data_IF_310306856371
#
_entry.id   IF_310306856371
#
_cell.length_a   1.000
_cell.length_b   1.000
_cell.length_c   1.000
_cell.angle_alpha   90.00
_cell.angle_beta   90.00
_cell.angle_gamma   90.00
#
_symmetry.space_group_name_H-M   'P 1'
#
loop_
_entity.id
_entity.type
_entity.pdbx_description
1 polymer ?
#
# COMPACT_ATOMS: atom_id res chain seq x y z
N UNK A 1 -44.98 -49.89 31.50
CA UNK A 1 -44.69 -50.74 30.30
C UNK A 1 -45.29 -50.07 29.23
N UNK A 2 -45.51 -48.67 28.94
CA UNK A 2 -46.44 -48.96 27.76
C UNK A 2 -45.55 -47.70 26.84
N UNK A 3 -45.27 -47.57 25.84
CA UNK A 3 -44.97 -47.02 24.84
C UNK A 3 -46.08 -45.95 24.16
N UNK A 4 -46.17 -44.77 24.42
CA UNK A 4 -47.45 -43.72 23.89
C UNK A 4 -46.84 -42.88 22.65
N UNK A 5 -47.17 -43.45 21.27
CA UNK A 5 -46.49 -42.35 20.47
C UNK A 5 -47.59 -41.22 20.36
N UNK A 6 -47.70 -39.66 19.89
CA UNK A 6 -47.82 -39.15 19.79
C UNK A 6 -47.38 -38.07 18.64
N UNK A 7 -47.49 -38.05 17.52
CA UNK A 7 -47.85 -37.01 16.19
C UNK A 7 -48.45 -35.69 16.38
N UNK A 8 -47.51 -34.67 16.39
CA UNK A 8 -47.47 -33.72 15.74
C UNK A 8 -47.40 -33.20 14.29
N UNK A 9 -48.40 -32.79 14.15
CA UNK A 9 -48.35 -32.26 12.77
C UNK A 9 -47.62 -30.78 13.11
N UNK A 10 -47.04 -30.10 12.13
CA UNK A 10 -46.66 -28.67 12.21
C UNK A 10 -46.16 -28.71 10.79
N UNK A 11 -46.26 -27.67 9.67
CA UNK A 11 -46.00 -27.36 8.55
C UNK A 11 -44.83 -27.00 8.07
N UNK A 12 -44.64 -27.45 7.02
CA UNK A 12 -43.69 -27.43 6.02
C UNK A 12 -43.62 -26.08 5.39
N UNK A 13 -42.32 -24.79 6.69
CA UNK A 13 -41.95 -23.65 5.65
C UNK A 13 -41.42 -24.00 4.19
N UNK A 14 -41.56 -23.87 3.23
CA UNK A 14 -41.04 -23.64 1.77
C UNK A 14 -39.99 -23.40 1.90
N UNK A 15 -38.78 -24.03 1.72
CA UNK A 15 -37.54 -23.71 1.24
C UNK A 15 -37.43 -22.85 0.05
N UNK A 16 -37.45 -21.43 0.15
CA UNK A 16 -37.26 -20.85 -0.61
C UNK A 16 -35.21 -20.88 -1.34
N UNK A 17 -35.00 -21.06 -2.67
CA UNK A 17 -34.09 -21.03 -2.60
C UNK A 17 -33.31 -19.76 -2.43
N UNK A 18 -32.40 -19.66 -2.09
CA UNK A 18 -31.13 -18.41 -2.14
C UNK A 18 -30.99 -18.26 -3.86
N UNK A 19 -30.89 -16.95 -4.32
CA UNK A 19 -30.62 -16.58 -5.56
C UNK A 19 -29.15 -17.04 -5.60
N UNK A 20 -29.37 -17.74 -6.97
CA UNK A 20 -27.98 -18.14 -6.98
C UNK A 20 -27.06 -17.04 -7.61
N UNK A 21 -25.86 -16.57 -7.22
CA UNK A 21 -24.93 -15.62 -7.58
C UNK A 21 -24.86 -16.13 -9.52
N UNK A 22 -25.02 -15.41 -10.20
CA UNK A 22 -24.51 -15.88 -11.47
C UNK A 22 -23.06 -14.95 -11.31
N UNK A 23 -22.20 -15.95 -11.80
CA UNK A 23 -20.89 -15.85 -11.84
C UNK A 23 -21.34 -15.10 -13.79
N UNK A 24 -20.80 -13.63 -13.27
CA UNK A 24 -20.61 -12.81 -15.08
C UNK A 24 -19.34 -13.65 -15.13
N UNK A 25 -18.96 -14.18 -16.51
CA UNK A 25 -17.69 -14.64 -17.03
C UNK A 25 -16.68 -13.62 -17.22
N UNK A 26 -15.70 -12.75 -16.59
CA UNK A 26 -14.77 -12.44 -17.02
C UNK A 26 -14.64 -12.55 -18.55
N UNK A 27 -14.52 -11.65 -19.81
CA UNK A 27 -13.61 -12.10 -20.99
C UNK A 27 -12.63 -12.32 -20.89
N UNK A 28 -11.91 -13.69 -21.71
CA UNK A 28 -10.67 -14.53 -21.17
C UNK A 28 -9.59 -13.35 -22.64
N UNK A 29 -9.98 -12.11 -22.80
CA UNK A 29 -9.02 -11.60 -23.61
C UNK A 29 -8.52 -10.33 -23.72
N UNK A 30 -8.21 -9.56 -22.53
CA UNK A 30 -7.35 -8.74 -21.92
C UNK A 30 -5.74 -9.02 -21.81
N UNK A 31 -5.12 -8.65 -22.70
CA UNK A 31 -3.66 -8.60 -23.00
C UNK A 31 -3.05 -7.43 -23.15
N UNK A 32 -2.33 -6.82 -21.84
CA UNK A 32 -1.21 -5.47 -21.56
C UNK A 32 -0.56 -5.52 -22.23
N UNK A 33 -0.15 -5.05 -23.29
CA UNK A 33 1.06 -4.46 -23.81
C UNK A 33 1.57 -3.08 -23.28
N UNK A 34 2.49 -3.40 -22.82
CA UNK A 34 3.98 -2.08 -22.82
C UNK A 34 4.03 -1.76 -23.43
N UNK A 35 3.86 -0.70 -24.32
CA UNK A 35 4.33 -0.05 -25.62
C UNK A 35 4.83 1.32 -25.28
N UNK A 36 6.61 1.54 -25.06
CA UNK A 36 7.03 2.84 -25.22
C UNK A 36 7.31 3.41 -26.56
N UNK A 37 6.91 4.73 -26.57
CA UNK A 37 6.95 5.64 -27.62
C UNK A 37 7.99 6.73 -27.44
N UNK A 38 8.62 6.73 -28.24
CA UNK A 38 9.65 8.42 -28.35
C UNK A 38 8.90 9.76 -28.69
N UNK A 39 9.32 10.39 -28.08
CA UNK A 39 7.94 11.76 -28.76
C UNK A 39 8.33 12.55 -29.80
N UNK A 40 7.72 12.58 -30.83
CA UNK A 40 7.65 13.55 -31.84
C UNK A 40 6.59 14.46 -32.02
N UNK A 41 6.84 15.44 -32.60
CA UNK A 41 5.79 16.58 -32.15
C UNK A 41 4.15 17.07 -32.81
N UNK A 42 3.24 17.13 -32.10
CA UNK A 42 1.91 18.24 -31.91
C UNK A 42 1.20 18.03 -33.46
N UNK A 43 0.35 17.34 -33.38
CA UNK A 43 -0.67 17.24 -34.68
C UNK A 43 -1.47 16.14 -34.37
N UNK A 44 -3.25 16.43 -33.94
CA UNK A 44 -3.97 15.60 -33.91
C UNK A 44 -4.31 14.90 -32.32
N UNK A 45 -5.77 15.36 -31.70
CA UNK A 45 -6.19 15.00 -30.74
C UNK A 45 -6.17 13.60 -30.49
N UNK A 46 -5.14 13.11 -29.16
CA UNK A 46 -4.65 12.11 -29.08
C UNK A 46 -6.31 11.52 -28.42
N UNK A 47 -6.91 9.73 -28.65
CA UNK A 47 -7.18 9.35 -27.86
C UNK A 47 -7.62 9.49 -26.45
N UNK A 48 -8.19 9.94 -25.68
CA UNK A 48 -8.35 10.17 -24.60
C UNK A 48 -8.20 8.54 -23.73
N UNK A 49 -6.75 9.13 -23.27
CA UNK A 49 -5.88 7.74 -22.39
C UNK A 49 -6.34 7.64 -21.65
N UNK A 50 -7.10 7.44 -20.60
CA UNK A 50 -7.17 6.58 -19.49
C UNK A 50 -6.04 6.23 -18.93
N UNK A 51 -5.89 6.83 -17.61
CA UNK A 51 -4.62 6.78 -17.03
C UNK A 51 -4.94 5.91 -15.19
N UNK A 52 -4.53 5.21 -15.52
CA UNK A 52 -4.86 4.25 -13.73
C UNK A 52 -3.77 4.64 -12.51
N UNK A 53 -4.05 5.09 -11.72
CA UNK A 53 -3.18 5.41 -10.34
C UNK A 53 -3.01 4.63 -9.70
N UNK A 54 -1.67 3.80 -9.94
CA UNK A 54 -0.85 2.96 -8.75
C UNK A 54 0.16 3.78 -7.56
N UNK A 55 -0.70 3.37 -6.21
CA UNK A 55 0.38 3.50 -5.23
C UNK A 55 0.96 3.13 -4.69
N UNK A 56 2.29 2.87 -4.26
CA UNK A 56 3.41 2.83 -3.61
C UNK A 56 3.78 3.20 -2.14
N UNK A 57 4.37 1.95 -1.62
CA UNK A 57 4.54 2.55 -0.14
C UNK A 57 6.20 2.27 0.40
N UNK A 58 6.85 2.99 0.64
CA UNK A 58 8.12 3.02 1.14
C UNK A 58 8.26 2.17 2.44
N UNK A 59 8.66 1.07 2.95
CA UNK A 59 8.33 0.32 3.88
C UNK A 59 9.84 0.07 4.88
N UNK A 60 9.83 -0.47 5.75
CA UNK A 60 10.93 -0.66 6.55
C UNK A 60 10.58 -1.97 7.12
N UNK A 61 11.58 -3.01 7.45
CA UNK A 61 10.72 -4.00 8.96
C UNK A 61 10.05 -3.20 10.74
N UNK A 62 9.40 -3.58 11.09
CA UNK A 62 8.73 -2.73 11.80
C UNK A 62 9.71 -2.57 13.26
N UNK A 63 10.59 -3.14 13.57
CA UNK A 63 11.74 -2.44 14.83
C UNK A 63 12.45 -1.42 14.42
N UNK A 64 12.12 -0.90 13.06
CA UNK A 64 13.07 0.08 12.35
C UNK A 64 12.78 1.61 12.86
N UNK A 65 13.61 2.50 13.46
CA UNK A 65 13.74 3.81 14.31
C UNK A 65 13.04 4.69 13.76
N UNK A 66 13.37 5.27 12.22
CA UNK A 66 13.18 5.87 11.41
C UNK A 66 11.67 5.73 11.18
N UNK A 67 10.93 7.35 11.10
CA UNK A 67 9.83 6.82 11.14
C UNK A 67 9.14 7.60 9.49
N UNK A 68 10.07 8.24 8.61
CA UNK A 68 10.45 8.73 7.40
C UNK A 68 11.48 9.69 6.57
N UNK A 69 11.33 9.76 5.79
CA UNK A 69 12.24 10.28 5.03
C UNK A 69 11.84 11.43 4.21
N UNK A 70 12.73 12.37 3.68
CA UNK A 70 12.08 13.56 2.05
C UNK A 70 12.09 12.57 0.78
N UNK A 71 11.44 13.33 0.05
CA UNK A 71 11.40 12.75 -1.52
C UNK A 71 12.69 13.18 -1.83
N UNK A 72 13.29 13.61 -1.64
CA UNK A 72 15.18 14.08 -2.26
C UNK A 72 16.28 13.00 -1.78
N UNK A 73 15.98 12.54 -0.07
CA UNK A 73 16.27 11.61 0.68
C UNK A 73 16.31 10.34 -0.66
N UNK A 74 15.05 10.17 -0.85
CA UNK A 74 14.48 9.25 -1.58
C UNK A 74 14.91 8.78 -2.67
N UNK A 75 14.81 9.81 -3.42
CA UNK A 75 15.46 10.21 -5.22
C UNK A 75 16.96 10.07 -5.17
N UNK A 76 17.83 10.51 -4.45
CA UNK A 76 19.22 10.62 -4.24
C UNK A 76 19.33 8.62 -4.34
N UNK A 77 18.63 8.32 -3.44
CA UNK A 77 19.14 7.00 -2.57
C UNK A 77 18.97 5.78 -4.02
N UNK A 78 17.85 6.66 -5.09
CA UNK A 78 17.72 6.36 -6.36
C UNK A 78 18.45 6.45 -7.74
N UNK A 79 19.25 7.81 -7.53
CA UNK A 79 20.20 7.88 -8.80
C UNK A 79 21.45 7.80 -8.54
N UNK A 80 21.84 8.39 -7.21
CA UNK A 80 23.25 8.50 -6.94
C UNK A 80 23.81 6.75 -6.69
N UNK A 81 23.46 6.28 -6.70
CA UNK A 81 23.92 4.78 -6.19
C UNK A 81 24.33 4.45 -4.39
N UNK A 82 24.04 5.38 -4.01
CA UNK A 82 24.66 5.82 -2.66
C UNK A 82 23.83 5.91 -1.94
N UNK A 83 23.01 5.14 -1.05
CA UNK A 83 21.96 5.85 -0.58
C UNK A 83 22.37 6.56 0.66
N UNK A 84 21.91 7.62 0.89
CA UNK A 84 21.66 8.85 2.17
C UNK A 84 21.95 7.59 3.03
N UNK A 85 21.83 8.72 4.01
CA UNK A 85 22.36 7.83 5.72
C UNK A 85 20.89 7.79 6.00
N UNK A 86 19.92 8.35 6.09
CA UNK A 86 18.79 7.93 6.00
C UNK A 86 18.36 6.83 5.72
N UNK A 87 18.80 5.92 4.74
CA UNK A 87 18.99 4.63 4.36
C UNK A 87 20.33 3.84 4.19
N UNK A 88 20.94 3.97 5.55
CA UNK A 88 22.10 3.68 5.67
C UNK A 88 23.10 2.79 5.25
N UNK A 89 23.08 3.56 3.71
CA UNK A 89 23.53 3.15 2.68
C UNK A 89 23.30 1.88 2.14
N UNK A 90 21.99 1.21 2.43
CA UNK A 90 21.70 -0.06 1.67
C UNK A 90 21.19 0.48 0.77
N UNK A 91 20.95 -0.72 -0.26
CA UNK A 91 20.13 -0.61 -1.55
C UNK A 91 18.44 -0.82 -1.60
N UNK A 92 17.35 0.12 -2.14
CA UNK A 92 16.41 -0.57 -2.03
C UNK A 92 15.59 -2.02 -2.35
N UNK A 93 15.01 -2.25 -1.41
CA UNK A 93 14.74 -3.86 -2.34
C UNK A 93 13.14 -3.14 -2.53
N UNK A 94 12.96 -4.14 -3.47
CA UNK A 94 11.99 -4.48 -4.47
C UNK A 94 11.81 -5.47 -5.41
N UNK A 95 10.15 -5.51 -5.98
CA UNK A 95 10.24 -6.59 -7.11
C UNK A 95 10.21 -5.99 -8.85
N UNK A 96 10.25 -6.86 -9.14
CA UNK A 96 10.54 -6.54 -10.66
C UNK A 96 9.79 -5.42 -11.20
N UNK A 97 8.15 -5.64 -10.70
CA UNK A 97 7.75 -5.09 -11.38
C UNK A 97 7.38 -3.58 -10.78
N UNK A 98 7.52 -3.55 -9.41
CA UNK A 98 7.92 -2.19 -8.96
C UNK A 98 9.01 -0.99 -9.39
N UNK A 99 10.21 -2.28 -9.65
CA UNK A 99 11.03 -1.46 -10.21
C UNK A 99 10.71 -0.95 -11.49
N UNK A 100 10.18 -1.62 -12.62
CA UNK A 100 9.38 -1.09 -13.87
C UNK A 100 8.50 -0.03 -13.73
N UNK A 101 8.13 0.14 -12.80
CA UNK A 101 6.83 0.79 -12.59
C UNK A 101 7.25 2.38 -11.84
N UNK A 102 8.61 1.87 -11.26
CA UNK A 102 9.08 3.27 -10.56
C UNK A 102 10.17 3.94 -11.53
N UNK A 103 11.11 2.81 -12.72
CA UNK A 103 11.53 3.24 -13.67
C UNK A 103 10.98 4.19 -14.78
N UNK A 104 9.48 3.76 -14.90
CA UNK A 104 8.55 4.40 -15.61
C UNK A 104 8.10 5.96 -14.94
N UNK A 105 9.02 6.13 -13.90
CA UNK A 105 8.35 7.58 -12.92
C UNK A 105 9.79 8.30 -12.92
N UNK A 106 10.71 7.46 -12.97
CA UNK A 106 12.22 8.04 -12.24
C UNK A 106 13.18 7.83 -13.25
N UNK A 107 13.20 7.27 -14.44
CA UNK A 107 14.93 6.98 -15.23
C UNK A 107 14.68 5.89 -14.19
N UNK A 108 16.10 4.76 -15.25
CA UNK A 108 16.03 3.96 -14.81
C UNK A 108 17.23 4.41 -13.36
N UNK A 109 17.04 3.18 -12.30
CA UNK A 109 17.95 3.94 -11.20
C UNK A 109 19.52 3.46 -11.62
N UNK A 110 20.80 4.22 -10.77
CA UNK A 110 22.17 4.04 -10.51
C UNK A 110 22.37 2.93 -10.71
N UNK A 111 23.66 2.43 -10.98
CA UNK A 111 24.19 0.87 -10.67
C UNK A 111 24.13 0.31 -8.93
N UNK A 112 23.63 -0.85 -8.37
CA UNK A 112 23.28 -0.80 -7.35
C UNK A 112 22.46 -0.23 -6.41
N UNK A 113 21.74 0.68 -6.67
CA UNK A 113 20.70 1.51 -6.09
C UNK A 113 19.43 0.58 -5.45
N UNK A 114 19.34 -0.58 -6.78
CA UNK A 114 18.37 -1.48 -6.14
C UNK A 114 18.78 -2.81 -5.79
N UNK A 115 18.24 -3.15 -4.81
CA UNK A 115 18.07 -5.20 -5.26
C UNK A 115 16.76 -5.71 -5.51
N UNK A 116 16.59 -6.43 -6.52
CA UNK A 116 15.33 -6.98 -7.12
C UNK A 116 15.11 -8.29 -6.40
N UNK A 117 14.04 -8.29 -5.31
CA UNK A 117 13.52 -9.74 -4.81
C UNK A 117 12.25 -9.73 -5.08
N UNK A 118 12.46 -11.89 -4.93
CA UNK A 118 10.48 -12.11 -5.48
C UNK A 118 10.06 -11.75 -4.70
N UNK A 119 8.62 -10.94 -5.00
CA UNK A 119 7.62 -10.54 -4.41
C UNK A 119 6.96 -11.04 -2.65
N UNK A 120 7.35 -12.54 -2.73
CA UNK A 120 7.59 -13.59 -1.73
C UNK A 120 8.14 -13.20 -0.92
N UNK A 121 9.22 -13.25 -1.12
CA UNK A 121 10.26 -13.49 -0.47
C UNK A 121 10.61 -12.00 0.03
N UNK A 122 10.45 -10.95 -0.18
CA UNK A 122 10.84 -9.31 -0.07
C UNK A 122 10.68 -8.92 1.47
N UNK A 123 9.94 -10.14 1.91
CA UNK A 123 9.38 -9.52 3.55
C UNK A 123 10.69 -9.89 4.08
N UNK A 124 10.67 -10.96 4.13
CA UNK A 124 11.94 -12.36 4.45
C UNK A 124 12.93 -12.10 4.46
N UNK A 125 13.33 -11.03 3.59
CA UNK A 125 14.90 -10.53 3.18
C UNK A 125 14.83 -9.33 3.72
N UNK A 126 13.86 -8.57 4.20
CA UNK A 126 14.50 -7.32 4.49
C UNK A 126 14.61 -7.34 5.72
N UNK A 127 13.78 -8.37 6.30
CA UNK A 127 13.60 -8.50 7.89
C UNK A 127 15.58 -9.22 8.26
N UNK A 128 16.35 -10.38 7.31
CA UNK A 128 17.13 -10.91 7.18
C UNK A 128 18.39 -10.26 7.67
N UNK A 129 17.91 -8.72 6.50
CA UNK A 129 19.52 -7.93 6.17
C UNK A 129 19.37 -6.78 6.71
N UNK A 130 18.01 -6.39 7.98
CA UNK A 130 18.22 -5.08 8.69
C UNK A 130 19.29 -4.62 8.86
N UNK A 131 19.64 -2.86 8.66
CA UNK A 131 18.83 -1.95 8.39
C UNK A 131 18.36 -2.34 7.28
N UNK A 132 16.84 -2.38 6.05
CA UNK A 132 16.49 -2.56 4.70
C UNK A 132 15.18 -1.78 4.63
N UNK A 133 15.42 -1.58 3.78
CA UNK A 133 14.30 -0.15 2.98
C UNK A 133 13.62 -0.91 1.84
N UNK A 134 12.41 -0.97 1.54
CA UNK A 134 11.41 -1.18 0.76
C UNK A 134 10.71 -0.43 -0.13
N UNK A 135 10.28 -0.27 -1.11
CA UNK A 135 9.17 0.31 -1.91
C UNK A 135 8.56 -1.29 -2.34
N UNK A 136 6.88 -1.19 -1.92
CA UNK A 136 6.01 -2.38 -2.37
C UNK A 136 4.54 -1.85 -2.78
N UNK A 137 3.79 -2.07 -3.62
CA UNK A 137 2.87 -1.96 -4.09
C UNK A 137 1.72 -1.59 -2.76
N UNK A 138 0.47 -0.64 -2.76
CA UNK A 138 0.03 -0.34 -1.41
C UNK A 138 -0.74 -1.60 -0.71
N UNK A 139 -1.23 -2.64 -1.86
CA UNK A 139 -2.51 -4.12 -1.80
C UNK A 139 -1.58 -4.92 -1.73
N UNK A 140 -0.24 -4.98 -1.15
CA UNK A 140 0.54 -6.32 -0.49
C UNK A 140 1.19 -5.52 1.13
N UNK A 141 1.06 -4.48 1.56
CA UNK A 141 1.14 -3.76 3.05
C UNK A 141 0.52 -5.19 3.79
N UNK A 142 1.71 -5.38 4.42
CA UNK A 142 0.99 -6.07 5.75
C UNK A 142 1.68 -6.25 7.43
N UNK A 143 1.10 -6.31 8.56
CA UNK A 143 1.33 -5.73 9.73
C UNK A 143 3.31 -6.06 10.31
N UNK A 144 3.87 -6.55 9.33
CA UNK A 144 4.81 -6.77 9.75
C UNK A 144 5.99 -5.84 9.20
N UNK A 145 5.33 -5.10 7.98
CA UNK A 145 5.99 -3.85 7.36
C UNK A 145 5.76 -2.48 8.17
N UNK A 146 6.99 -1.84 8.62
CA UNK A 146 6.39 -0.34 8.87
C UNK A 146 6.45 0.17 7.55
N UNK A 147 5.42 1.27 7.86
CA UNK A 147 4.91 2.15 6.39
C UNK A 147 5.79 3.48 7.07
N UNK A 148 6.69 3.71 6.12
CA UNK A 148 7.47 5.35 6.04
C UNK A 148 6.87 6.34 5.67
N UNK A 149 6.81 7.07 6.19
CA UNK A 149 6.51 8.94 5.71
C UNK A 149 7.08 9.51 4.57
N UNK A 150 6.93 9.80 3.56
CA UNK A 150 7.62 10.43 2.45
C UNK A 150 7.32 12.11 2.48
N UNK A 151 7.98 13.14 2.84
CA UNK A 151 7.88 14.58 2.94
C UNK A 151 6.44 14.26 3.83
N UNK A 152 6.39 13.52 5.51
CA UNK A 152 5.36 14.01 6.06
C UNK A 152 4.36 12.57 5.60
N UNK A 153 4.14 12.60 3.92
CA UNK A 153 2.73 11.65 3.78
C UNK A 153 2.84 10.26 4.38
N UNK A 154 1.64 9.67 4.35
CA UNK A 154 1.44 8.44 4.27
C UNK A 154 0.73 7.67 3.82
N UNK A 155 0.48 6.58 2.87
CA UNK A 155 -0.63 6.12 2.08
C UNK A 155 -1.85 5.18 3.92
N UNK A 156 -1.45 5.20 4.62
CA UNK A 156 -1.63 4.35 5.73
C UNK A 156 -2.67 5.29 6.81
N UNK A 157 -2.19 6.27 6.08
CA UNK A 157 -2.83 7.87 7.23
C UNK A 157 -4.20 8.09 6.77
N UNK A 158 -5.07 8.96 8.22
CA UNK A 158 -6.58 9.36 7.25
C UNK A 158 -6.05 11.00 6.60
N UNK A 159 -4.82 11.83 6.72
CA UNK A 159 -4.52 13.05 6.31
C UNK A 159 -3.68 12.84 4.82
N UNK A 160 -3.56 11.30 4.27
CA UNK A 160 -3.39 11.09 3.47
C UNK A 160 -3.10 12.07 2.08
N UNK A 161 -2.52 13.24 1.52
CA UNK A 161 -2.95 13.60 0.16
C UNK A 161 -2.24 12.74 -0.82
N UNK A 162 -2.88 12.45 -1.73
CA UNK A 162 -2.50 11.62 -3.36
C UNK A 162 -2.13 12.84 -4.49
N UNK A 163 -2.33 13.59 -4.10
CA UNK A 163 -1.57 14.89 -5.07
C UNK A 163 -0.42 15.42 -4.71
N UNK A 164 0.45 15.26 -3.69
CA UNK A 164 1.66 15.35 -2.77
C UNK A 164 2.59 14.33 -3.09
N UNK A 165 2.26 13.20 -2.91
CA UNK A 165 2.71 12.19 -2.51
C UNK A 165 3.54 11.42 -3.64
N UNK A 166 4.74 11.10 -3.61
CA UNK A 166 5.75 11.07 -5.18
C UNK A 166 6.03 9.77 -5.62
N UNK A 167 5.19 8.88 -5.13
CA UNK A 167 5.32 7.22 -5.10
C UNK A 167 3.80 6.75 -5.79
N UNK A 168 2.87 7.40 -6.40
CA UNK A 168 2.03 7.23 -7.57
C UNK A 168 2.16 7.30 -9.23
N UNK A 169 2.27 5.96 -9.58
CA UNK A 169 2.80 5.95 -11.05
C UNK A 169 1.18 5.96 -11.75
N UNK A 170 1.42 6.27 -12.71
CA UNK A 170 0.47 6.45 -13.98
C UNK A 170 0.48 5.54 -15.03
N UNK A 171 -0.32 4.79 -15.05
CA UNK A 171 -0.74 3.46 -15.75
C UNK A 171 -1.33 4.14 -16.77
N UNK A 172 -1.19 4.35 -18.33
CA UNK A 172 -1.60 4.59 -19.67
C UNK A 172 -2.49 3.06 -20.18
N UNK A 173 -4.11 3.46 -19.83
CA UNK A 173 -4.68 2.08 -20.33
C UNK A 173 -5.12 2.76 -21.76
N UNK A 174 -5.00 1.41 -23.01
CA UNK A 174 -5.10 1.33 -24.53
C UNK A 174 -6.00 0.53 -24.73
N UNK A 175 -7.34 1.23 -25.02
CA UNK A 175 -8.92 0.55 -25.38
C UNK A 175 -8.07 -0.58 -27.00
N UNK A 176 -7.97 -1.65 -26.96
CA UNK A 176 -8.03 -2.27 -28.51
C UNK A 176 -9.28 -1.83 -29.39
N UNK A 177 -9.91 -1.01 -28.95
CA UNK A 177 -11.35 -1.12 -29.54
C UNK A 177 -11.08 0.39 -29.70
N UNK A 178 -11.31 1.44 -30.63
CA UNK A 178 -11.41 2.61 -30.87
C UNK A 178 -12.16 3.53 -30.69
N UNK A 179 -13.91 2.34 -30.67
CA UNK A 179 -14.98 3.21 -30.54
C UNK A 179 -15.77 3.37 -28.66
N UNK A 180 -15.09 2.58 -27.59
CA UNK A 180 -15.25 2.58 -26.57
C UNK A 180 -14.81 3.32 -25.55
N UNK A 181 -15.52 4.61 -25.48
CA UNK A 181 -14.92 5.88 -24.33
C UNK A 181 -14.98 4.71 -22.86
N UNK A 182 -14.00 4.65 -22.85
CA UNK A 182 -13.80 4.30 -21.13
C UNK A 182 -14.42 5.66 -20.40
N UNK A 183 -15.11 5.97 -20.11
CA UNK A 183 -15.84 7.10 -19.36
C UNK A 183 -15.56 5.92 -17.73
N UNK A 184 -14.38 5.64 -17.36
CA UNK A 184 -14.62 5.13 -16.16
C UNK A 184 -14.35 5.85 -14.91
N UNK A 185 -15.49 6.13 -14.18
CA UNK A 185 -15.44 6.93 -12.78
C UNK A 185 -15.44 5.89 -12.03
N UNK A 186 -14.63 5.01 -12.29
CA UNK A 186 -14.40 4.21 -11.24
C UNK A 186 -13.21 3.65 -11.46
N UNK A 187 -11.96 4.10 -11.84
CA UNK A 187 -10.64 3.60 -12.36
C UNK A 187 -10.17 3.07 -11.41
N UNK A 188 -9.94 1.80 -11.39
CA UNK A 188 -9.41 0.56 -10.59
C UNK A 188 -7.48 1.19 -10.11
N UNK A 189 -7.76 1.65 -8.84
CA UNK A 189 -6.62 1.54 -8.23
C UNK A 189 -6.27 0.68 -6.98
N UNK A 190 -5.37 0.48 -6.30
CA UNK A 190 -5.01 0.18 -5.58
C UNK A 190 -5.57 0.38 -3.95
N UNK A 191 -5.68 1.36 -4.46
CA UNK A 191 -5.94 2.24 -2.85
C UNK A 191 -6.85 3.38 -3.19
N UNK A 192 -8.02 2.62 -1.70
CA UNK A 192 -9.32 3.45 -1.68
C UNK A 192 -9.83 3.50 0.03
N UNK A 193 -9.70 5.10 -0.09
CA UNK A 193 -9.33 5.56 1.61
C UNK A 193 -11.26 5.09 2.17
N UNK A 194 -12.08 4.90 1.66
CA UNK A 194 -13.48 4.05 1.77
C UNK A 194 -13.50 2.88 2.45
N UNK A 195 -12.02 2.14 1.98
CA UNK A 195 -11.98 0.58 2.33
C UNK A 195 -10.91 0.65 3.44
N UNK A 196 -10.68 1.76 4.03
CA UNK A 196 -9.68 1.62 5.04
C UNK A 196 -10.26 1.64 6.82
N UNK A 197 -9.74 1.33 7.27
CA UNK A 197 -9.66 1.18 8.96
C UNK A 197 -8.50 1.50 9.69
N UNK A 198 -8.33 2.43 10.47
CA UNK A 198 -7.41 2.93 11.47
C UNK A 198 -7.79 2.28 12.27
N UNK A 199 -6.65 1.23 13.38
CA UNK A 199 -6.71 0.61 14.72
C UNK A 199 -5.40 1.35 15.49
N UNK A 200 -5.92 1.91 16.77
CA UNK A 200 -5.34 2.21 17.35
C UNK A 200 -5.07 1.16 18.61
N UNK A 201 -4.48 0.64 18.81
CA UNK A 201 -4.02 -0.12 20.26
C UNK A 201 -2.68 0.07 21.00
N UNK A 202 -3.23 -0.46 22.28
CA UNK A 202 -2.06 0.25 23.58
C UNK A 202 -1.73 -1.26 23.84
N UNK A 203 -0.70 -1.51 24.54
CA UNK A 203 -0.10 -2.46 24.80
C UNK A 203 0.23 -2.31 26.40
N UNK A 204 -0.34 -3.21 27.31
CA UNK A 204 0.20 -3.20 28.73
C UNK A 204 1.59 -3.34 29.01
N UNK A 205 2.79 -3.89 28.01
CA UNK A 205 3.96 -3.59 27.87
C UNK A 205 4.86 -2.66 27.93
N UNK A 206 3.96 -1.75 27.28
CA UNK A 206 4.73 -0.16 26.93
C UNK A 206 4.55 0.70 28.00
N UNK A 207 3.75 0.31 29.14
CA UNK A 207 4.03 0.87 30.64
C UNK A 207 5.18 -0.17 31.32
N UNK A 208 6.17 -0.18 30.97
CA UNK A 208 7.20 -1.33 31.90
C UNK A 208 8.15 -0.06 32.65
N UNK A 209 8.85 -0.25 33.34
CA UNK A 209 9.95 0.90 34.27
C UNK A 209 10.48 1.62 33.57
N UNK A 210 10.86 1.95 32.26
CA UNK A 210 10.91 2.94 31.43
C UNK A 210 10.05 3.90 31.34
N UNK A 211 9.15 4.02 31.17
CA UNK A 211 8.06 4.69 31.04
C UNK A 211 7.30 5.20 32.45
N UNK A 212 7.44 4.29 33.43
CA UNK A 212 7.57 5.15 34.70
C UNK A 212 8.97 5.38 35.54
N UNK A 213 9.57 5.55 34.68
CA UNK A 213 10.89 6.67 35.28
C UNK A 213 11.02 7.61 34.92
N UNK A 214 10.21 7.50 33.15
CA UNK A 214 10.06 8.88 32.29
C UNK A 214 8.97 9.84 33.13
N UNK A 215 7.53 9.12 33.49
CA UNK A 215 6.69 10.03 34.24
C UNK A 215 7.54 10.49 35.53
N UNK A 216 8.02 9.78 36.21
CA UNK A 216 8.95 10.38 37.64
C UNK A 216 9.79 11.73 36.99
N UNK A 217 10.18 11.34 36.07
CA UNK A 217 11.41 12.75 36.00
C UNK A 217 10.73 13.83 35.08
N UNK A 218 9.23 13.32 34.60
CA UNK A 218 8.61 14.08 33.52
C UNK A 218 7.37 14.80 33.91
N UNK A 219 6.74 14.28 34.88
CA UNK A 219 5.45 14.24 35.05
C UNK A 219 4.17 13.20 34.75
N UNK A 220 3.37 12.49 35.08
CA UNK A 220 2.71 11.47 35.21
C UNK A 220 1.91 11.57 33.64
N UNK A 221 1.38 12.93 33.41
CA UNK A 221 1.02 13.20 32.47
C UNK A 221 1.45 12.90 30.81
N UNK A 222 3.18 12.67 31.13
CA UNK A 222 4.21 13.27 30.01
C UNK A 222 3.47 12.08 28.75
N UNK A 223 3.55 10.87 28.88
CA UNK A 223 3.29 10.04 27.63
C UNK A 223 1.84 10.17 27.14
N UNK A 224 0.68 10.77 27.93
CA UNK A 224 -0.55 10.96 27.07
C UNK A 224 -0.33 12.36 26.05
N UNK A 225 0.76 13.34 26.38
CA UNK A 225 0.69 14.44 26.07
C UNK A 225 1.55 14.22 24.67
N UNK A 226 2.29 13.11 24.37
CA UNK A 226 3.49 12.71 23.57
C UNK A 226 2.09 11.64 22.42
N UNK A 227 1.45 11.04 22.95
CA UNK A 227 0.57 10.14 22.40
C UNK A 227 -0.91 10.88 21.90
N UNK A 228 -1.41 12.16 22.50
CA UNK A 228 -2.56 12.37 22.58
C UNK A 228 -3.22 12.52 21.02
N UNK A 229 -2.46 13.02 20.02
CA UNK A 229 -2.63 13.75 18.74
C UNK A 229 -2.83 12.44 17.57
N UNK A 230 -2.00 11.28 18.20
CA UNK A 230 -2.54 9.92 17.27
C UNK A 230 -3.77 9.44 17.77
N UNK A 231 -3.87 9.16 19.06
CA UNK A 231 -4.87 8.29 20.06
C UNK A 231 -6.64 9.40 19.36
N UNK A 232 -6.26 10.59 19.26
CA UNK A 232 -7.61 11.35 18.65
C UNK A 232 -7.51 11.29 17.26
N UNK A 233 -7.20 10.61 16.34
CA UNK A 233 -7.09 10.00 15.03
C UNK A 233 -7.75 8.77 14.86
N UNK A 234 -7.91 7.99 16.40
CA UNK A 234 -8.45 6.77 15.91
C UNK A 234 -10.31 7.13 16.18
N UNK A 235 -10.49 8.55 16.89
CA UNK A 235 -12.19 9.27 16.68
C UNK A 235 -11.97 9.71 15.03
#
# INVERSE_FOLDING_TARGET
MLVLILSACGTQSALTPRPQIAQESLPINSSVQIATSTPAPAGDSQPDEAHLQWIYALVAPFPTVTDGVTFDELYLAWTEGTAPAAFSGVPLLMDESTLAALTALWDEPAPDAVWIVARDRLLEKAWSVAPAWAIVPFEVLEPKWKVLTVDGQSPIRKDFDLSTYPLVASIPVQSATSSQRLAVSDQPSNYDPSKMTTIIMTGVTALVRATAMTMELKGTTYPGEKIRDLMREAD
#
